data_IF_939449088393
#
_entry.id   IF_939449088393
#
_cell.length_a   1.000
_cell.length_b   1.000
_cell.length_c   1.000
_cell.angle_alpha   90.00
_cell.angle_beta   90.00
_cell.angle_gamma   90.00
#
_symmetry.space_group_name_H-M   'P 1'
#
loop_
_entity.id
_entity.type
_entity.pdbx_description
1 polymer ?
#
# COMPACT_ATOMS: atom_id res chain seq x y z
N UNK A 1 -0.08 60.63 -6.90
CA UNK A 1 0.86 59.44 -6.13
C UNK A 1 -0.13 58.03 -6.45
N UNK A 2 0.45 57.01 -7.13
CA UNK A 2 0.26 55.63 -6.85
C UNK A 2 -1.33 55.24 -7.36
N UNK A 3 -1.85 54.59 -8.14
CA UNK A 3 -1.42 52.97 -8.75
C UNK A 3 -1.75 51.97 -7.34
N UNK A 4 -2.65 50.96 -7.29
CA UNK A 4 -3.04 50.13 -8.41
C UNK A 4 -4.24 49.20 -7.82
N UNK A 5 -5.07 48.83 -8.61
CA UNK A 5 -5.72 47.28 -9.01
C UNK A 5 -6.45 47.11 -7.64
N UNK A 6 -8.16 46.25 -7.53
CA UNK A 6 -8.79 45.27 -7.27
C UNK A 6 -7.87 44.01 -7.33
N UNK A 7 -7.95 43.30 -6.28
CA UNK A 7 -8.16 41.46 -5.99
C UNK A 7 -8.64 41.38 -5.35
N UNK A 8 -9.98 40.54 -6.21
CA UNK A 8 -10.81 39.60 -5.65
C UNK A 8 -10.14 38.45 -4.78
N UNK A 9 -10.57 38.57 -3.66
CA UNK A 9 -10.36 37.30 -3.00
C UNK A 9 -11.09 36.49 -2.82
N UNK A 10 -10.57 35.15 -3.74
CA UNK A 10 -11.40 33.67 -3.49
C UNK A 10 -11.34 33.02 -2.64
N UNK A 11 -12.69 32.87 -2.06
CA UNK A 11 -13.29 31.62 -1.14
C UNK A 11 -12.85 30.02 -1.42
N UNK A 12 -11.57 30.27 -0.15
CA UNK A 12 -11.62 28.22 0.50
C UNK A 12 -12.13 28.46 1.45
N UNK A 13 -13.46 27.48 1.16
CA UNK A 13 -14.34 26.84 1.88
C UNK A 13 -13.53 25.76 2.26
N UNK A 14 -12.99 25.85 2.93
CA UNK A 14 -12.32 24.54 3.90
C UNK A 14 -13.64 23.80 5.02
N UNK A 15 -14.57 23.15 4.64
CA UNK A 15 -15.36 22.52 5.47
C UNK A 15 -14.62 21.20 6.25
N UNK A 16 -14.45 21.61 7.42
CA UNK A 16 -14.33 20.99 8.56
C UNK A 16 -14.96 19.12 8.43
N UNK A 17 -14.09 18.37 8.33
CA UNK A 17 -15.01 17.31 8.99
C UNK A 17 -14.58 17.07 10.16
N UNK A 18 -15.22 16.91 10.90
CA UNK A 18 -15.25 16.59 12.20
C UNK A 18 -15.17 14.79 12.67
N UNK A 19 -14.34 14.11 12.86
CA UNK A 19 -14.59 12.83 13.44
C UNK A 19 -14.19 12.86 14.97
N UNK A 20 -15.24 12.61 15.35
CA UNK A 20 -15.62 12.17 16.65
C UNK A 20 -14.84 10.53 16.96
N UNK A 21 -13.52 10.75 17.47
CA UNK A 21 -13.55 8.87 18.03
C UNK A 21 -12.57 8.99 18.69
N UNK A 22 -13.60 8.81 20.11
CA UNK A 22 -12.98 8.50 21.45
C UNK A 22 -12.43 6.94 21.10
N UNK A 23 -11.03 6.52 21.37
CA UNK A 23 -11.13 4.96 21.62
C UNK A 23 -9.16 4.96 21.79
N UNK A 24 -8.80 4.96 22.53
CA UNK A 24 -7.74 5.01 22.79
C UNK A 24 -6.53 3.17 22.54
N UNK A 25 -5.90 3.37 21.21
CA UNK A 25 -5.16 3.08 20.92
C UNK A 25 -3.92 3.90 20.05
N UNK A 26 -2.69 4.14 20.41
CA UNK A 26 -1.77 5.44 19.62
C UNK A 26 -0.86 4.00 18.30
N UNK A 27 -2.25 3.19 17.52
CA UNK A 27 -1.42 3.31 16.71
C UNK A 27 -2.09 3.83 15.26
N UNK A 28 -1.47 5.23 14.88
CA UNK A 28 -1.70 5.41 13.69
C UNK A 28 -2.50 4.46 12.26
N UNK A 29 -3.67 4.71 12.21
CA UNK A 29 -3.71 3.48 10.83
C UNK A 29 -2.65 3.96 9.61
N UNK A 30 -1.90 3.15 9.83
CA UNK A 30 -0.38 3.40 9.61
C UNK A 30 -0.75 2.87 7.79
N UNK A 31 -2.08 2.23 7.81
CA UNK A 31 -2.60 1.17 6.30
C UNK A 31 -3.59 1.73 6.09
N UNK A 32 -4.03 2.67 5.25
CA UNK A 32 -5.12 3.40 4.32
C UNK A 32 -5.49 2.43 3.01
N UNK A 33 -6.48 2.61 2.79
CA UNK A 33 -6.85 2.81 0.92
C UNK A 33 -7.46 4.32 0.80
N UNK A 34 -6.67 4.88 0.24
CA UNK A 34 -7.09 6.41 0.11
C UNK A 34 -7.13 6.76 -0.76
N UNK A 35 -7.60 5.98 -1.79
CA UNK A 35 -8.23 6.08 -3.23
C UNK A 35 -9.44 5.46 -3.42
N UNK A 36 -9.79 6.17 -4.35
CA UNK A 36 -10.89 5.23 -5.09
C UNK A 36 -10.58 4.42 -6.08
N UNK A 37 -11.41 3.16 -6.53
CA UNK A 37 -10.71 2.73 -7.90
C UNK A 37 -10.17 3.68 -8.97
N UNK A 38 -8.88 3.38 -9.60
CA UNK A 38 -8.46 4.19 -11.02
C UNK A 38 -9.39 3.80 -11.84
N UNK A 39 -10.04 4.93 -12.54
CA UNK A 39 -10.61 4.81 -13.56
C UNK A 39 -9.77 4.72 -14.98
N UNK A 40 -8.26 5.29 -14.88
CA UNK A 40 -7.69 5.16 -15.95
C UNK A 40 -6.12 4.53 -15.44
N UNK A 41 -5.40 4.20 -16.66
CA UNK A 41 -3.95 3.32 -16.43
C UNK A 41 -3.10 4.91 -15.56
N UNK A 42 -2.86 5.72 -15.96
CA UNK A 42 -2.69 6.97 -15.42
C UNK A 42 -2.52 7.02 -13.75
N UNK A 43 -4.02 7.13 -13.32
CA UNK A 43 -4.67 6.83 -12.15
C UNK A 43 -3.89 5.82 -11.86
N UNK A 44 -4.11 4.62 -11.93
CA UNK A 44 -3.90 3.67 -11.69
C UNK A 44 -1.99 3.57 -11.22
N UNK A 45 -1.17 3.67 -11.86
CA UNK A 45 0.02 4.06 -12.02
C UNK A 45 0.37 4.98 -10.77
N UNK A 46 -0.16 5.97 -10.76
CA UNK A 46 -0.07 7.41 -9.59
C UNK A 46 -0.40 7.03 -8.50
N UNK A 47 -1.26 5.88 -8.32
CA UNK A 47 -1.71 5.48 -7.20
C UNK A 47 -0.70 4.04 -6.53
N UNK A 48 -0.35 3.51 -7.31
CA UNK A 48 0.37 2.29 -7.11
C UNK A 48 1.89 2.75 -7.09
N UNK A 49 2.47 3.79 -7.76
CA UNK A 49 3.60 4.57 -7.30
C UNK A 49 3.79 5.19 -5.84
N UNK A 50 2.32 5.65 -5.94
CA UNK A 50 2.37 5.52 -3.62
C UNK A 50 2.79 4.57 -3.33
N UNK A 51 1.61 3.50 -3.31
CA UNK A 51 2.15 2.10 -2.25
C UNK A 51 3.45 1.31 -2.41
N UNK A 52 4.11 1.74 -3.67
CA UNK A 52 5.47 1.39 -4.05
C UNK A 52 6.45 2.65 -3.04
N UNK A 53 6.48 3.47 -2.84
CA UNK A 53 7.26 3.78 -1.80
C UNK A 53 6.64 3.97 -0.46
N UNK A 54 5.88 3.67 -0.01
CA UNK A 54 5.62 3.23 1.36
C UNK A 54 5.89 1.78 1.45
N UNK A 55 6.03 0.72 0.70
CA UNK A 55 6.74 -0.73 0.84
C UNK A 55 8.44 -0.35 0.73
N UNK A 56 8.43 0.91 0.24
CA UNK A 56 9.96 1.14 0.22
C UNK A 56 10.41 1.55 1.46
N UNK A 57 9.38 2.48 1.81
CA UNK A 57 9.59 2.96 3.39
C UNK A 57 9.82 2.04 4.50
N UNK A 58 9.25 1.09 4.34
CA UNK A 58 9.05 -0.22 5.43
C UNK A 58 10.31 -1.17 5.32
N UNK A 59 10.37 -1.13 4.17
CA UNK A 59 11.62 -1.97 3.55
C UNK A 59 12.83 -1.42 4.68
N UNK A 60 13.22 -0.15 4.10
CA UNK A 60 14.53 0.62 5.05
C UNK A 60 14.30 0.18 6.56
N UNK A 61 13.14 0.82 7.45
CA UNK A 61 12.52 0.65 8.62
C UNK A 61 13.16 -1.12 8.58
N UNK A 62 12.43 -2.25 8.26
CA UNK A 62 13.10 -3.45 8.21
C UNK A 62 14.49 -3.67 8.37
N UNK A 63 15.47 -3.24 7.65
CA UNK A 63 16.47 -3.08 7.16
C UNK A 63 17.15 -2.37 8.58
N UNK A 64 16.87 -1.24 9.75
CA UNK A 64 17.04 -0.81 10.54
C UNK A 64 16.97 -1.68 11.90
N UNK A 65 15.70 -2.43 11.80
CA UNK A 65 15.23 -3.45 13.02
C UNK A 65 16.33 -4.69 12.47
N UNK A 66 16.84 -5.21 11.66
CA UNK A 66 17.69 -5.97 11.33
C UNK A 66 19.00 -5.92 12.07
N UNK A 67 19.59 -4.85 11.73
CA UNK A 67 20.94 -4.28 12.13
C UNK A 67 20.82 -4.01 13.87
N UNK A 68 19.64 -3.42 13.70
CA UNK A 68 19.46 -3.66 15.47
C UNK A 68 19.64 -4.53 16.26
N UNK A 69 18.99 -5.22 15.60
CA UNK A 69 19.05 -7.18 16.33
C UNK A 69 19.84 -8.29 16.41
N UNK A 70 20.81 -7.62 15.08
CA UNK A 70 21.90 -8.11 14.87
C UNK A 70 21.74 -9.50 13.77
N UNK A 71 20.66 -9.33 13.07
CA UNK A 71 19.91 -10.15 11.71
C UNK A 71 20.52 -9.40 10.89
N UNK A 72 21.44 -8.82 10.44
CA UNK A 72 22.03 -8.20 9.03
C UNK A 72 22.32 -8.96 8.12
N UNK A 73 23.09 -10.28 8.47
CA UNK A 73 23.67 -10.90 7.54
C UNK A 73 22.63 -12.03 7.09
N UNK A 74 21.65 -12.10 7.90
CA UNK A 74 20.39 -13.38 7.55
C UNK A 74 19.74 -13.50 8.94
N UNK A 75 17.92 -13.55 8.42
CA UNK A 75 17.25 -13.92 9.51
C UNK A 75 16.47 -15.19 9.77
N UNK A 76 16.15 -15.37 10.40
CA UNK A 76 14.73 -16.96 10.29
C UNK A 76 13.70 -16.72 9.79
N UNK A 77 12.83 -17.14 9.13
CA UNK A 77 11.61 -17.21 9.43
C UNK A 77 11.17 -16.22 10.08
N UNK A 78 10.89 -17.44 11.47
CA UNK A 78 10.48 -16.71 12.66
C UNK A 78 10.42 -14.78 12.64
N UNK A 79 11.70 -14.61 12.35
CA UNK A 79 12.01 -13.34 12.54
C UNK A 79 11.22 -12.44 11.72
N UNK A 80 11.18 -12.60 10.12
CA UNK A 80 10.31 -12.43 9.09
C UNK A 80 8.86 -12.15 9.58
N UNK A 81 8.48 -13.27 10.16
CA UNK A 81 7.09 -13.42 10.62
C UNK A 81 6.44 -12.64 11.72
N UNK A 82 7.88 -11.68 12.81
CA UNK A 82 7.57 -11.52 13.85
C UNK A 82 7.56 -9.90 13.84
N UNK A 83 7.75 -9.83 12.67
CA UNK A 83 8.91 -7.85 12.76
C UNK A 83 7.81 -7.26 12.27
N UNK A 84 7.24 -6.33 12.88
CA UNK A 84 5.86 -5.09 12.37
C UNK A 84 6.33 -4.31 10.92
N UNK A 85 8.00 -3.91 10.76
CA UNK A 85 8.01 -3.60 10.08
C UNK A 85 8.11 -4.23 8.01
N UNK A 86 8.41 -5.54 8.59
CA UNK A 86 7.95 -6.49 7.79
C UNK A 86 6.93 -6.85 7.13
N UNK A 87 5.92 -7.35 8.20
CA UNK A 87 4.53 -6.94 8.16
C UNK A 87 3.70 -6.44 7.32
N UNK A 88 4.15 -4.91 7.53
CA UNK A 88 3.28 -3.75 6.79
C UNK A 88 3.94 -3.69 5.85
N UNK A 89 5.30 -3.92 5.52
CA UNK A 89 5.98 -3.77 4.03
C UNK A 89 5.17 -4.65 3.13
N UNK A 90 5.11 -6.13 3.26
CA UNK A 90 3.77 -7.19 3.24
C UNK A 90 2.97 -6.67 2.70
N UNK A 91 1.72 -6.01 3.25
CA UNK A 91 0.64 -5.69 3.10
C UNK A 91 0.76 -4.24 1.81
N UNK A 92 1.19 -3.77 1.97
CA UNK A 92 2.04 -2.42 1.13
C UNK A 92 2.02 -3.61 -0.44
N UNK A 93 3.08 -4.83 0.06
CA UNK A 93 3.30 -5.06 -1.43
C UNK A 93 2.10 -5.80 -1.61
N UNK A 94 1.38 -6.42 -1.48
CA UNK A 94 0.67 -7.30 -1.62
C UNK A 94 -0.31 -6.02 -2.19
N UNK A 95 -1.12 -4.81 -1.65
CA UNK A 95 -1.72 -4.22 -2.24
C UNK A 95 -1.57 -3.48 -3.69
N UNK A 96 -0.18 -2.99 -3.59
CA UNK A 96 0.53 -2.66 -4.90
C UNK A 96 0.62 -3.81 -6.01
N UNK A 97 1.45 -4.88 -5.98
CA UNK A 97 1.57 -6.02 -6.80
C UNK A 97 0.02 -6.66 -6.98
N UNK A 98 -0.63 -6.74 -6.20
CA UNK A 98 -1.67 -7.81 -6.52
C UNK A 98 -2.98 -7.24 -6.89
N UNK A 99 -3.21 -6.45 -5.77
CA UNK A 99 -4.93 -5.46 -5.76
C UNK A 99 -4.64 -4.92 -7.41
N UNK A 100 -3.30 -4.18 -7.26
CA UNK A 100 -3.07 -3.20 -8.53
C UNK A 100 -3.06 -3.73 -9.99
N UNK A 101 -2.05 -5.03 -9.60
CA UNK A 101 -2.50 -5.24 -10.56
C UNK A 101 -3.80 -6.73 -11.49
N UNK A 102 -4.88 -6.71 -10.67
CA UNK A 102 -5.93 -6.99 -10.65
C UNK A 102 -6.98 -5.74 -11.38
N UNK A 103 -6.63 -5.05 -10.21
CA UNK A 103 -6.88 -3.49 -11.36
C UNK A 103 -6.72 -2.90 -12.58
N UNK A 104 -5.49 -3.18 -12.71
CA UNK A 104 -5.09 -3.21 -14.09
C UNK A 104 -5.66 -4.40 -15.37
N UNK A 105 -5.81 -5.34 -14.77
CA UNK A 105 -6.95 -6.09 -15.27
C UNK A 105 -7.91 -5.88 -15.74
N UNK A 106 -8.63 -5.19 -15.09
CA UNK A 106 -10.21 -4.59 -14.80
C UNK A 106 -10.19 -3.34 -16.34
N UNK A 107 -8.49 -2.82 -16.57
CA UNK A 107 -9.17 -1.55 -16.93
C UNK A 107 -8.59 -1.79 -18.66
N UNK A 108 -7.53 -2.70 -18.45
CA UNK A 108 -7.13 -3.33 -19.52
C UNK A 108 -6.30 -4.65 -19.73
N UNK A 109 -6.84 -5.78 -20.09
CA UNK A 109 -5.98 -6.97 -20.05
C UNK A 109 -5.76 -7.53 -21.05
N UNK A 110 -5.06 -6.52 -21.78
CA UNK A 110 -4.26 -6.89 -22.88
C UNK A 110 -2.66 -6.43 -22.70
N UNK A 111 -2.61 -5.43 -21.72
CA UNK A 111 -1.60 -4.58 -21.02
C UNK A 111 -0.74 -6.32 -20.16
N UNK A 112 0.78 -6.60 -20.43
CA UNK A 112 0.85 -7.41 -19.17
C UNK A 112 1.84 -7.47 -18.15
N UNK A 113 2.80 -5.56 -18.53
CA UNK A 113 3.03 -5.12 -17.27
C UNK A 113 2.98 -3.51 -17.50
N UNK A 114 2.95 -3.13 -16.27
CA UNK A 114 3.12 -1.43 -15.71
C UNK A 114 4.27 -0.78 -14.97
N UNK A 115 5.46 -0.23 -15.82
CA UNK A 115 6.38 -0.04 -15.10
C UNK A 115 6.17 1.14 -13.99
N UNK A 116 6.30 1.36 -12.75
CA UNK A 116 6.28 1.73 -11.72
C UNK A 116 7.80 2.70 -11.42
N UNK A 117 7.87 3.91 -10.87
CA UNK A 117 9.06 4.31 -10.47
C UNK A 117 8.63 5.60 -8.82
N UNK A 118 9.59 4.75 -7.80
CA UNK A 118 9.47 5.56 -6.89
C UNK A 118 10.42 6.75 -6.91
N UNK A 119 10.08 7.49 -6.98
CA UNK A 119 11.16 9.15 -7.21
C UNK A 119 11.93 9.43 -6.06
N UNK A 120 11.58 9.29 -4.79
CA UNK A 120 11.83 9.21 -3.64
C UNK A 120 13.24 8.26 -3.42
N UNK A 121 13.45 6.76 -3.76
CA UNK A 121 14.45 5.84 -3.89
C UNK A 121 14.94 6.02 -5.00
N UNK A 122 14.49 6.28 -6.30
CA UNK A 122 15.26 6.09 -7.39
C UNK A 122 15.08 4.80 -7.87
N UNK A 123 14.16 4.45 -7.77
CA UNK A 123 14.08 2.39 -8.35
C UNK A 123 12.87 2.33 -8.94
N UNK A 124 12.69 1.09 -9.57
CA UNK A 124 12.07 1.15 -11.17
C UNK A 124 11.69 -0.50 -10.54
N UNK A 125 10.18 -0.44 -10.34
CA UNK A 125 9.71 -1.49 -10.21
C UNK A 125 8.37 -1.71 -11.51
N UNK A 126 8.18 -3.06 -11.47
CA UNK A 126 7.10 -3.74 -12.38
C UNK A 126 5.68 -4.04 -11.48
N UNK A 127 4.47 -4.00 -12.21
CA UNK A 127 3.06 -4.52 -11.69
C UNK A 127 2.80 -5.66 -12.63
N UNK A 128 2.50 -6.79 -12.77
CA UNK A 128 2.29 -7.99 -13.96
C UNK A 128 0.19 -7.54 -14.09
N UNK A 129 0.00 -7.82 -14.83
CA UNK A 129 -1.68 -7.96 -14.66
C UNK A 129 -1.64 -9.37 -14.56
N UNK A 130 -2.75 -9.60 -13.45
CA UNK A 130 -3.81 -10.53 -12.94
C UNK A 130 -4.96 -10.59 -13.16
N UNK A 131 -5.57 -11.63 -14.03
CA UNK A 131 -6.95 -11.86 -13.94
C UNK A 131 -7.41 -12.55 -12.57
N UNK A 132 -8.53 -12.41 -12.49
CA UNK A 132 -9.65 -13.12 -11.51
C UNK A 132 -9.09 -14.18 -10.54
N UNK A 133 -8.33 -15.03 -11.68
CA UNK A 133 -8.09 -16.77 -10.83
C UNK A 133 -7.03 -16.19 -10.19
N UNK A 134 -5.84 -16.14 -11.31
CA UNK A 134 -4.43 -15.17 -10.02
C UNK A 134 -4.72 -15.29 -9.01
N UNK A 135 -5.40 -13.44 -9.09
CA UNK A 135 -5.82 -12.75 -8.05
C UNK A 135 -6.21 -13.63 -6.60
N UNK A 136 -7.40 -13.80 -6.91
CA UNK A 136 -7.79 -14.99 -6.09
C UNK A 136 -7.00 -15.95 -5.45
N UNK A 137 -5.64 -16.35 -5.98
CA UNK A 137 -4.92 -17.63 -5.11
C UNK A 137 -3.77 -16.77 -4.96
N UNK A 138 -3.20 -15.73 -5.46
CA UNK A 138 -2.02 -14.86 -4.57
C UNK A 138 -3.42 -14.61 -2.98
N UNK A 139 -4.17 -14.01 -2.90
CA UNK A 139 -4.75 -14.00 -1.69
C UNK A 139 -5.22 -15.32 -0.66
N UNK A 140 -5.55 -16.20 -1.52
CA UNK A 140 -5.59 -17.27 -0.66
C UNK A 140 -4.38 -18.32 -0.24
N UNK A 141 -3.08 -17.26 -1.06
CA UNK A 141 -1.65 -18.26 -0.66
C UNK A 141 -1.22 -17.12 0.51
N UNK A 142 -1.53 -15.89 0.60
CA UNK A 142 -1.25 -15.28 1.93
C UNK A 142 -2.17 -15.45 2.64
N UNK A 143 -3.40 -15.98 2.73
CA UNK A 143 -3.86 -16.36 3.51
C UNK A 143 -3.57 -17.62 4.67
N UNK A 144 -2.80 -18.46 3.32
CA UNK A 144 -2.13 -20.05 4.16
C UNK A 144 -0.98 -20.07 4.46
N UNK A 145 -0.07 -18.75 4.59
CA UNK A 145 1.04 -18.16 5.34
C UNK A 145 0.57 -18.16 6.65
N UNK A 146 -0.79 -17.91 6.92
CA UNK A 146 -1.55 -18.17 8.46
C UNK A 146 -1.24 -19.67 9.02
N UNK A 147 -1.04 -20.73 8.24
CA UNK A 147 -0.89 -21.90 8.63
C UNK A 147 0.91 -22.14 8.96
N UNK A 148 1.04 -21.11 9.05
CA UNK A 148 2.61 -21.43 9.72
C UNK A 148 2.90 -20.90 11.27
N UNK A 149 3.04 -21.94 12.06
CA UNK A 149 3.32 -21.59 13.09
C UNK A 149 3.16 -19.99 14.10
N UNK A 150 4.16 -19.33 13.38
CA UNK A 150 4.49 -17.97 13.72
C UNK A 150 3.94 -17.03 12.95
N UNK A 151 2.84 -17.19 12.46
CA UNK A 151 2.06 -16.03 11.63
C UNK A 151 1.81 -14.98 12.44
N UNK A 152 1.27 -13.71 12.96
CA UNK A 152 1.15 -12.53 13.24
C UNK A 152 0.03 -12.16 12.74
N UNK A 153 -1.45 -13.06 13.31
CA UNK A 153 -2.39 -12.41 12.99
C UNK A 153 -3.56 -10.98 13.12
N UNK A 154 -2.32 -9.80 13.08
CA UNK A 154 -2.58 -8.75 13.43
C UNK A 154 -2.74 -7.89 12.29
N UNK A 155 -2.30 -8.35 11.25
CA UNK A 155 -2.44 -7.93 10.02
C UNK A 155 -3.14 -7.84 8.61
N UNK A 156 -4.04 -9.34 8.84
CA UNK A 156 -5.18 -10.18 8.39
C UNK A 156 -6.32 -8.86 7.99
N UNK A 157 -6.59 -8.53 9.14
CA UNK A 157 -7.75 -7.38 8.82
C UNK A 157 -7.34 -6.30 7.42
N UNK A 158 -6.09 -5.91 7.16
CA UNK A 158 -4.99 -4.93 6.47
C UNK A 158 -5.66 -6.04 4.96
N UNK A 159 -5.19 -6.77 4.43
CA UNK A 159 -5.13 -7.85 3.91
C UNK A 159 -6.60 -8.07 3.29
N UNK A 160 -7.12 -8.26 4.28
CA UNK A 160 -8.73 -8.59 3.74
C UNK A 160 -9.25 -6.83 2.93
N UNK A 161 -8.86 -5.99 4.13
CA UNK A 161 -9.27 -5.01 3.10
C UNK A 161 -8.96 -4.22 2.29
N UNK A 162 -7.49 -4.73 2.04
CA UNK A 162 -6.76 -4.49 0.37
C UNK A 162 -7.52 -5.46 -0.56
N UNK A 163 -7.83 -6.78 -0.15
CA UNK A 163 -8.64 -7.79 -1.27
C UNK A 163 -9.94 -7.39 -1.36
N UNK A 164 -10.92 -6.88 -0.09
CA UNK A 164 -11.93 -6.82 -0.64
C UNK A 164 -12.56 -5.43 -1.18
N UNK A 165 -11.40 -4.25 -1.03
CA UNK A 165 -11.48 -2.94 -1.96
C UNK A 165 -11.43 -3.25 -3.11
N UNK A 166 -10.55 -4.02 -3.94
CA UNK A 166 -10.31 -4.52 -5.40
C UNK A 166 -11.52 -5.06 -5.70
N UNK A 167 -12.62 -6.16 -5.08
CA UNK A 167 -13.31 -6.93 -5.43
C UNK A 167 -14.73 -5.95 -5.46
N UNK A 168 -14.61 -4.59 -4.61
CA UNK A 168 -15.55 -3.88 -4.36
C UNK A 168 -16.74 -4.73 -3.27
N UNK A 169 -16.29 -5.15 -2.08
CA UNK A 169 -16.96 -5.70 -0.99
C UNK A 169 -16.73 -4.44 -0.04
#
# INVERSE_FOLDING_TARGET
MKKLLLTISSFILITSFSFNAISCSNEKDWFEIIYDHPKTMEELKSQAEYYLEKELDYKEEFKKDAIKDGMENGSSYDYYYNNDNWQKRNIFTFTRLICYGYEMYKLDNKLQNLKLESKKYNEYYSIRTLDEEDFKGYYELFEKEEEFPYYNKKYDSYLDLAYNWSIGK
#
